data_IF_762059782768
#
_entry.id   IF_762059782768
#
_cell.length_a   1.000
_cell.length_b   1.000
_cell.length_c   1.000
_cell.angle_alpha   90.00
_cell.angle_beta   90.00
_cell.angle_gamma   90.00
#
_symmetry.space_group_name_H-M   'P 1'
#
loop_
_entity.id
_entity.type
_entity.pdbx_description
1 polymer ?
#
# COMPACT_ATOMS: atom_id res chain seq x y z
N UNK A 1 -45.72 42.13 -19.91
CA UNK A 1 -44.84 40.77 -19.43
C UNK A 1 -44.26 40.32 -20.71
N UNK A 2 -42.93 40.54 -20.81
CA UNK A 2 -42.14 40.54 -22.12
C UNK A 2 -41.97 38.94 -22.75
N UNK A 3 -42.28 38.60 -23.64
CA UNK A 3 -42.16 37.02 -24.06
C UNK A 3 -40.83 36.87 -24.22
N UNK A 4 -39.95 37.99 -24.09
CA UNK A 4 -38.98 37.92 -25.19
C UNK A 4 -37.74 37.41 -23.65
N UNK A 5 -38.00 37.25 -22.42
CA UNK A 5 -37.24 36.75 -21.38
C UNK A 5 -37.30 35.14 -21.56
N UNK A 6 -38.30 34.66 -22.42
CA UNK A 6 -37.90 32.94 -22.12
C UNK A 6 -36.58 32.24 -22.85
N UNK A 7 -35.90 32.94 -23.87
CA UNK A 7 -35.06 32.16 -24.70
C UNK A 7 -33.26 32.25 -23.33
N UNK A 8 -33.68 33.66 -22.80
CA UNK A 8 -32.47 33.91 -21.73
C UNK A 8 -32.49 32.94 -20.31
N UNK A 9 -33.67 32.47 -19.55
CA UNK A 9 -33.74 31.68 -18.59
C UNK A 9 -33.37 30.35 -19.22
N UNK A 10 -33.78 29.82 -20.34
CA UNK A 10 -33.53 28.38 -20.65
C UNK A 10 -31.14 28.47 -20.65
N UNK A 11 -30.72 29.51 -21.34
CA UNK A 11 -29.47 29.70 -21.30
C UNK A 11 -28.89 29.43 -20.06
N UNK A 12 -29.61 30.40 -19.36
CA UNK A 12 -28.70 30.28 -17.85
C UNK A 12 -29.24 29.33 -16.88
N UNK A 13 -30.66 28.80 -16.88
CA UNK A 13 -30.34 27.01 -16.48
C UNK A 13 -29.27 25.95 -17.16
N UNK A 14 -28.78 26.12 -18.01
CA UNK A 14 -27.97 25.22 -18.66
C UNK A 14 -26.67 25.56 -18.66
N UNK A 15 -25.68 26.55 -18.41
CA UNK A 15 -24.79 26.96 -17.65
C UNK A 15 -24.74 26.76 -16.38
N UNK A 16 -25.59 26.87 -15.48
CA UNK A 16 -25.82 27.02 -13.71
C UNK A 16 -25.40 25.03 -13.86
N UNK A 17 -26.27 24.62 -14.23
CA UNK A 17 -26.05 22.80 -14.52
C UNK A 17 -25.03 22.17 -15.31
N UNK A 18 -23.87 22.85 -16.04
CA UNK A 18 -22.82 22.52 -16.40
C UNK A 18 -21.75 22.67 -15.31
N UNK A 19 -22.01 24.20 -14.61
CA UNK A 19 -21.06 23.91 -13.69
C UNK A 19 -21.16 23.34 -12.63
N UNK A 20 -22.54 23.86 -11.93
CA UNK A 20 -22.55 22.48 -11.18
C UNK A 20 -22.12 21.21 -11.27
N UNK A 21 -22.39 20.31 -12.32
CA UNK A 21 -22.09 18.68 -12.54
C UNK A 21 -20.31 19.10 -12.93
N UNK A 22 -19.68 19.94 -13.53
CA UNK A 22 -18.25 20.19 -13.33
C UNK A 22 -17.64 20.49 -11.93
N UNK A 23 -18.35 21.42 -11.09
CA UNK A 23 -17.79 21.72 -9.53
C UNK A 23 -18.03 19.88 -9.07
N UNK A 24 -19.46 18.99 -9.19
CA UNK A 24 -19.55 18.12 -8.57
C UNK A 24 -18.51 16.42 -8.67
N UNK A 25 -18.09 16.75 -10.24
CA UNK A 25 -16.94 16.08 -10.88
C UNK A 25 -15.90 15.93 -9.74
N UNK A 26 -15.59 17.08 -9.78
CA UNK A 26 -14.04 17.81 -9.44
C UNK A 26 -13.83 17.43 -7.72
N UNK A 27 -15.18 17.65 -6.97
CA UNK A 27 -15.01 17.29 -5.85
C UNK A 27 -14.97 15.65 -5.55
N UNK A 28 -15.55 15.10 -6.72
CA UNK A 28 -15.53 13.42 -6.40
C UNK A 28 -14.26 13.19 -6.74
N UNK A 29 -13.90 13.32 -7.46
CA UNK A 29 -12.41 13.65 -8.39
C UNK A 29 -11.34 13.46 -7.07
N UNK A 30 -11.23 14.40 -6.51
CA UNK A 30 -10.61 14.94 -5.44
C UNK A 30 -10.74 14.18 -4.06
N UNK A 31 -12.09 13.83 -3.62
CA UNK A 31 -12.13 13.32 -2.82
C UNK A 31 -11.91 11.79 -2.53
N UNK A 32 -12.03 11.21 -3.87
CA UNK A 32 -11.37 9.60 -4.61
C UNK A 32 -9.65 9.89 -4.39
N UNK A 33 -9.23 11.10 -4.59
CA UNK A 33 -7.94 10.98 -4.76
C UNK A 33 -7.25 11.05 -3.87
N UNK A 34 -7.79 11.77 -2.79
CA UNK A 34 -7.43 12.03 -1.55
C UNK A 34 -7.49 10.44 -0.35
N UNK A 35 -8.75 10.01 -0.70
CA UNK A 35 -9.14 8.55 0.21
C UNK A 35 -7.87 7.97 -0.35
N UNK A 36 -7.51 7.26 -1.49
CA UNK A 36 -6.03 6.16 -2.37
C UNK A 36 -5.15 7.01 -1.74
N UNK A 37 -5.15 8.38 -1.84
CA UNK A 37 -3.66 8.91 -1.07
C UNK A 37 -3.56 8.69 0.76
N UNK A 38 -4.31 8.87 0.99
CA UNK A 38 -4.49 7.92 2.23
C UNK A 38 -4.33 6.82 2.94
N UNK A 39 -4.88 5.58 2.03
CA UNK A 39 -4.76 4.73 1.92
C UNK A 39 -3.40 4.13 1.45
N UNK A 40 -2.84 4.98 0.88
CA UNK A 40 -1.13 4.39 0.08
C UNK A 40 0.15 5.19 0.88
N UNK A 41 -0.35 6.11 1.76
CA UNK A 41 0.48 7.24 2.86
C UNK A 41 0.50 5.92 3.90
N UNK A 42 -0.47 5.33 4.66
CA UNK A 42 -0.92 4.01 5.63
C UNK A 42 0.25 3.77 5.23
N UNK A 43 0.51 2.54 4.07
CA UNK A 43 1.34 1.16 3.49
C UNK A 43 2.75 2.56 3.29
N UNK A 44 2.86 2.87 3.29
CA UNK A 44 4.33 4.17 3.05
C UNK A 44 4.75 4.14 4.09
N UNK A 45 4.51 4.26 5.57
CA UNK A 45 4.61 4.20 6.49
C UNK A 45 4.76 2.72 7.18
N UNK A 46 3.69 1.62 7.23
CA UNK A 46 4.56 0.22 7.44
C UNK A 46 6.13 -0.43 6.61
N UNK A 47 5.60 0.24 5.60
CA UNK A 47 7.47 -0.21 4.67
C UNK A 47 8.26 0.87 5.18
N UNK A 48 8.39 1.65 6.11
CA UNK A 48 9.22 2.64 6.67
C UNK A 48 9.64 1.52 8.03
N UNK A 49 8.85 1.24 8.63
CA UNK A 49 8.62 0.65 9.67
C UNK A 49 9.21 -1.05 9.02
N UNK A 50 9.23 -1.28 8.52
CA UNK A 50 9.88 -2.38 7.67
C UNK A 50 11.08 -2.47 7.66
N UNK A 51 11.32 -1.20 6.98
CA UNK A 51 13.01 -1.05 6.46
C UNK A 51 13.89 -0.51 7.39
N UNK A 52 13.28 0.19 8.44
CA UNK A 52 14.27 0.48 9.58
C UNK A 52 14.53 -0.64 10.99
N UNK A 53 14.40 -1.62 10.59
CA UNK A 53 14.79 -2.79 11.33
C UNK A 53 16.05 -2.79 10.80
N UNK A 54 17.45 -2.33 11.22
CA UNK A 54 18.75 -2.34 10.70
C UNK A 54 19.28 -3.70 11.81
N UNK A 55 19.74 -4.50 11.28
CA UNK A 55 20.44 -5.62 11.97
C UNK A 55 20.99 -5.06 12.82
N UNK A 56 21.91 -6.04 13.60
CA UNK A 56 22.81 -5.40 14.57
C UNK A 56 24.22 -4.90 14.24
N UNK A 57 24.36 -5.55 13.08
CA UNK A 57 25.61 -5.72 12.00
C UNK A 57 25.79 -4.19 10.76
N UNK A 58 23.98 -3.58 11.09
CA UNK A 58 24.26 -2.45 10.47
C UNK A 58 23.79 -2.30 9.11
N UNK A 59 22.92 -3.92 8.80
CA UNK A 59 22.67 -4.44 7.21
C UNK A 59 21.12 -3.72 7.35
N UNK A 60 20.44 -3.35 6.05
CA UNK A 60 19.42 -3.90 5.70
C UNK A 60 18.64 -5.30 6.02
N UNK A 61 17.55 -5.54 6.36
CA UNK A 61 16.94 -6.57 6.85
C UNK A 61 16.59 -7.21 5.45
N UNK A 62 16.89 -8.65 5.00
CA UNK A 62 16.33 -8.68 3.52
C UNK A 62 15.07 -9.05 3.51
N UNK A 63 14.05 -8.91 2.29
CA UNK A 63 13.06 -9.25 2.40
C UNK A 63 12.59 -10.71 2.86
N UNK A 64 11.78 -11.05 4.43
CA UNK A 64 11.18 -12.54 4.57
C UNK A 64 10.33 -12.56 4.17
N UNK A 65 9.85 -13.81 3.71
CA UNK A 65 8.49 -14.23 3.14
C UNK A 65 8.18 -15.48 4.28
N UNK A 66 6.61 -15.84 4.32
CA UNK A 66 6.25 -16.89 4.84
C UNK A 66 7.11 -18.28 3.89
N UNK A 67 7.12 -19.29 4.37
CA UNK A 67 7.32 -20.16 3.60
C UNK A 67 8.15 -21.51 4.32
N UNK A 68 8.30 -22.69 3.77
CA UNK A 68 9.11 -24.26 3.97
C UNK A 68 11.11 -23.68 4.64
N UNK A 69 11.01 -23.75 5.77
CA UNK A 69 12.47 -23.77 5.82
C UNK A 69 13.63 -24.98 5.16
N UNK A 70 14.51 -25.34 4.53
CA UNK A 70 14.53 -26.34 3.79
C UNK A 70 15.57 -27.07 4.71
N UNK A 71 16.12 -26.77 6.27
CA UNK A 71 17.20 -27.19 7.04
C UNK A 71 16.15 -28.08 8.21
N UNK A 72 15.03 -27.13 8.93
CA UNK A 72 13.85 -27.77 9.58
C UNK A 72 12.97 -28.38 8.97
N UNK A 73 12.54 -28.08 7.80
CA UNK A 73 11.29 -28.48 7.14
C UNK A 73 9.96 -28.18 7.94
N UNK A 74 9.91 -27.32 8.52
CA UNK A 74 8.69 -26.68 9.52
C UNK A 74 8.76 -24.95 8.25
N UNK A 75 7.06 -25.27 8.24
CA UNK A 75 6.57 -23.65 7.82
C UNK A 75 6.76 -22.49 9.09
N UNK A 76 7.87 -21.83 8.48
CA UNK A 76 8.40 -20.89 9.38
C UNK A 76 7.56 -19.35 8.51
N UNK A 77 7.01 -18.69 9.96
CA UNK A 77 6.32 -16.88 9.28
C UNK A 77 7.60 -16.22 8.74
N UNK A 78 8.73 -16.17 9.74
CA UNK A 78 9.74 -15.69 8.53
C UNK A 78 11.18 -16.86 8.02
N UNK A 79 10.99 -16.75 6.76
CA UNK A 79 12.08 -17.25 5.98
C UNK A 79 12.85 -16.19 5.45
N UNK A 80 14.07 -16.74 5.33
CA UNK A 80 15.38 -15.76 4.96
C UNK A 80 15.71 -16.91 3.64
N UNK A 81 15.57 -16.40 2.00
CA UNK A 81 15.92 -16.93 1.26
C UNK A 81 17.79 -16.22 1.55
N UNK A 82 18.45 -17.63 0.79
CA UNK A 82 19.93 -17.39 0.51
C UNK A 82 20.04 -17.34 -1.05
N UNK A 83 21.32 -16.90 -1.72
CA UNK A 83 21.69 -16.21 -2.72
C UNK A 83 21.62 -17.67 -3.45
N UNK A 84 21.94 -19.02 -2.64
CA UNK A 84 21.79 -20.51 -3.38
C UNK A 84 20.66 -21.07 -3.72
N UNK A 85 19.20 -19.95 -3.15
CA UNK A 85 18.11 -20.80 -3.60
C UNK A 85 17.30 -21.74 -2.46
N UNK A 86 18.22 -21.63 -1.27
CA UNK A 86 17.37 -22.05 -0.22
C UNK A 86 16.93 -21.42 0.44
N UNK A 87 15.62 -21.79 1.39
CA UNK A 87 15.31 -20.58 2.87
C UNK A 87 15.51 -21.60 3.67
N UNK A 88 15.85 -20.77 4.55
CA UNK A 88 16.16 -20.87 5.69
C UNK A 88 15.23 -19.86 7.10
N UNK A 89 14.98 -20.70 8.02
CA UNK A 89 14.10 -19.96 9.29
C UNK A 89 14.53 -19.33 9.98
N UNK A 90 14.79 -18.33 10.74
CA UNK A 90 15.16 -17.37 11.79
C UNK A 90 16.28 -17.96 12.57
N UNK A 91 15.92 -19.49 13.26
CA UNK A 91 16.88 -20.07 14.37
C UNK A 91 17.75 -21.18 13.08
N UNK A 92 17.38 -21.29 12.39
CA UNK A 92 18.00 -22.03 11.36
C UNK A 92 19.31 -20.98 10.74
N UNK A 93 19.40 -20.01 10.51
CA UNK A 93 19.55 -18.45 9.67
C UNK A 93 20.90 -18.15 11.26
N UNK A 94 20.61 -18.19 12.33
CA UNK A 94 21.48 -17.72 13.50
C UNK A 94 21.82 -18.62 13.85
N UNK A 95 23.03 -19.19 13.94
CA UNK A 95 23.65 -20.12 14.68
C UNK A 95 23.15 -20.59 15.83
N UNK A 96 23.40 -19.45 16.50
CA UNK A 96 23.01 -19.31 18.27
C UNK A 96 22.06 -19.60 18.42
N UNK A 97 20.59 -20.17 18.19
CA UNK A 97 19.62 -20.27 18.37
C UNK A 97 18.56 -22.03 18.09
N UNK A 98 19.62 -22.65 18.71
CA UNK A 98 19.27 -24.51 18.37
C UNK A 98 17.99 -24.66 17.81
N UNK A 99 17.98 -24.93 16.90
CA UNK A 99 17.04 -25.49 15.65
C UNK A 99 16.23 -26.71 15.99
N UNK A 100 15.22 -26.78 17.28
CA UNK A 100 14.68 -28.42 17.76
C UNK A 100 14.30 -28.91 16.63
N UNK A 101 15.07 -30.10 16.72
CA UNK A 101 15.38 -31.46 15.85
C UNK A 101 14.12 -31.78 15.46
N UNK A 102 13.41 -32.52 14.18
CA UNK A 102 12.42 -32.97 13.56
C UNK A 102 11.66 -33.41 14.61
#
# INVERSE_FOLDING_TARGET
MNVDQLPTLRAVGQFLGVVLIGGLLLVVVWTLGSYLWRAVAVRRERRKALSHRVDEHGRPVPPVSRGLCHRCQRVAAMVYHLPSGEGLCENCYRPDDACPDP
#
